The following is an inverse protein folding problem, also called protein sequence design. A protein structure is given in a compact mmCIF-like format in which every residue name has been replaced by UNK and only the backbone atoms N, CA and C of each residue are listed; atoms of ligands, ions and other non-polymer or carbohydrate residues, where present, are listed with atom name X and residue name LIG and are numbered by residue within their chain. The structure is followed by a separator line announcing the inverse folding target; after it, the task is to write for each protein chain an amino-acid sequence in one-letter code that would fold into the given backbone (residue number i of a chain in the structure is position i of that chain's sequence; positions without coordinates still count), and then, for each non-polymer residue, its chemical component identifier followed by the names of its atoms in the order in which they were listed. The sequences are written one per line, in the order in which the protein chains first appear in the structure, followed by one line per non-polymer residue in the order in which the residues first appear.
data_IF_689134738585
#
_entry.id   IF_689134738585
#
_cell.length_a   1.000
_cell.length_b   1.000
_cell.length_c   1.000
_cell.angle_alpha   90.00
_cell.angle_beta   90.00
_cell.angle_gamma   90.00
#
_symmetry.space_group_name_H-M   'P 1'
#
loop_
_entity.id
_entity.type
_entity.pdbx_description
1 polymer ?
#
# COMPACT_ATOMS: atom_id res chain seq x y z
N UNK A 1 -8.78 -12.20 -1.86
CA UNK A 1 -7.82 -13.62 -1.27
C UNK A 1 -6.12 -13.23 -0.87
N UNK A 2 -5.38 -13.60 0.16
CA UNK A 2 -3.96 -13.42 -0.18
C UNK A 2 -3.05 -14.34 -0.35
N UNK A 3 -1.76 -14.32 -0.68
CA UNK A 3 -0.94 -15.67 -1.55
C UNK A 3 0.42 -14.67 -1.47
N UNK A 4 1.93 -15.89 -0.71
CA UNK A 4 3.05 -14.81 -0.68
C UNK A 4 3.56 -16.18 -1.83
N UNK A 5 2.57 -16.28 -3.03
CA UNK A 5 3.60 -17.38 -4.26
C UNK A 5 2.62 -16.71 -4.46
N UNK A 6 3.06 -17.47 -6.25
CA UNK A 6 1.91 -18.01 -7.19
C UNK A 6 0.83 -18.98 -7.17
N UNK A 7 -0.07 -18.16 -6.89
CA UNK A 7 -1.46 -19.68 -7.05
C UNK A 7 -1.23 -20.72 -8.05
N UNK A 8 -1.47 -21.63 -7.86
CA UNK A 8 -1.76 -22.85 -9.24
C UNK A 8 -3.52 -22.58 -9.74
N UNK A 9 -3.08 -23.20 -10.95
CA UNK A 9 -4.57 -22.89 -11.74
C UNK A 9 -5.84 -23.31 -10.97
N UNK A 10 -5.83 -24.78 -10.14
CA UNK A 10 -6.54 -25.46 -9.09
C UNK A 10 -6.78 -24.60 -8.41
N UNK A 11 -5.92 -23.72 -7.19
CA UNK A 11 -6.35 -22.82 -6.40
C UNK A 11 -6.90 -21.25 -6.83
N UNK A 12 -6.59 -20.96 -7.91
CA UNK A 12 -7.10 -20.05 -9.12
C UNK A 12 -8.84 -20.12 -9.60
N UNK A 13 -8.58 -21.39 -9.79
CA UNK A 13 -10.33 -21.84 -9.80
C UNK A 13 -11.42 -21.86 -9.05
N UNK A 14 -10.37 -22.06 -8.27
CA UNK A 14 -11.77 -21.86 -6.90
C UNK A 14 -11.78 -20.80 -6.46
N UNK A 15 -11.54 -19.60 -6.79
CA UNK A 15 -11.55 -18.19 -6.71
C UNK A 15 -12.45 -17.50 -7.39
N UNK A 16 -14.00 -18.16 -7.37
CA UNK A 16 -15.03 -17.23 -7.57
C UNK A 16 -15.05 -15.91 -7.96
N UNK A 17 -14.55 -15.55 -9.53
CA UNK A 17 -14.48 -14.59 -9.83
C UNK A 17 -14.03 -13.01 -9.16
N UNK A 18 -12.90 -13.03 -7.96
CA UNK A 18 -12.51 -12.59 -6.94
C UNK A 18 -11.51 -12.07 -7.45
N UNK A 19 -10.96 -11.10 -6.67
CA UNK A 19 -9.74 -9.99 -6.45
C UNK A 19 -9.10 -10.53 -5.63
N UNK A 20 -7.55 -10.54 -5.96
CA UNK A 20 -6.61 -11.16 -4.91
C UNK A 20 -5.42 -10.58 -4.90
N UNK A 21 -4.75 -10.46 -4.15
CA UNK A 21 -3.47 -10.01 -3.80
C UNK A 21 -2.08 -11.11 -4.00
N UNK A 22 -1.17 -10.77 -4.43
CA UNK A 22 -0.23 -11.81 -4.38
C UNK A 22 1.04 -10.98 -3.57
N UNK A 23 1.51 -11.39 -2.68
CA UNK A 23 2.55 -10.23 -2.30
C UNK A 23 4.05 -11.55 -2.53
N UNK A 24 5.14 -11.13 -3.75
CA UNK A 24 5.92 -12.05 -3.95
C UNK A 24 7.23 -11.53 -3.84
N UNK A 25 8.56 -12.51 -3.69
CA UNK A 25 10.04 -11.67 -3.19
C UNK A 25 10.86 -11.77 -3.99
N UNK A 26 9.77 -12.13 -5.56
CA UNK A 26 10.48 -12.39 -7.18
C UNK A 26 9.62 -11.81 -7.67
N UNK A 27 10.39 -11.34 -9.11
CA UNK A 27 9.73 -10.53 -9.98
C UNK A 27 9.05 -12.15 -10.78
N UNK A 28 8.44 -12.45 -11.58
CA UNK A 28 7.63 -13.88 -12.38
C UNK A 28 8.12 -13.55 -13.75
N UNK A 29 8.39 -14.59 -14.71
CA UNK A 29 8.42 -14.42 -15.80
C UNK A 29 7.85 -14.24 -16.71
N UNK A 30 7.54 -13.62 -18.39
CA UNK A 30 6.74 -12.77 -18.81
C UNK A 30 5.70 -14.08 -19.26
N UNK A 31 5.62 -15.32 -19.04
CA UNK A 31 5.13 -16.39 -19.14
C UNK A 31 4.00 -16.55 -17.96
N UNK A 32 4.36 -16.73 -16.59
CA UNK A 32 3.73 -16.36 -15.29
C UNK A 32 3.15 -15.03 -15.32
N UNK A 33 3.53 -14.32 -15.69
CA UNK A 33 3.05 -12.89 -15.31
C UNK A 33 1.87 -12.40 -16.44
N UNK A 34 1.55 -13.06 -17.59
CA UNK A 34 0.85 -13.53 -18.85
C UNK A 34 -0.43 -13.99 -18.18
N UNK A 35 0.30 -15.18 -17.68
CA UNK A 35 -0.94 -16.24 -16.95
C UNK A 35 -1.74 -15.81 -15.44
N UNK A 36 -1.50 -14.50 -14.55
CA UNK A 36 -1.45 -13.86 -13.61
C UNK A 36 -2.51 -12.97 -14.37
N UNK A 37 -2.46 -11.73 -15.32
CA UNK A 37 -2.62 -10.94 -15.61
C UNK A 37 -4.03 -11.24 -16.45
N UNK A 38 -3.77 -12.67 -17.71
CA UNK A 38 -4.94 -12.90 -18.66
C UNK A 38 -5.89 -13.61 -17.62
N UNK A 39 -5.90 -14.23 -16.63
CA UNK A 39 -7.27 -15.38 -15.90
C UNK A 39 -7.93 -14.40 -14.64
N UNK A 40 -7.40 -13.09 -13.66
CA UNK A 40 -8.07 -12.05 -12.78
C UNK A 40 -6.97 -10.97 -13.23
N UNK A 41 -8.29 -9.99 -12.53
CA UNK A 41 -7.75 -9.09 -12.26
C UNK A 41 -6.94 -8.72 -10.83
N UNK A 42 -5.69 -9.41 -11.15
CA UNK A 42 -4.96 -9.60 -9.67
C UNK A 42 -3.46 -8.44 -9.23
N UNK A 43 -4.06 -7.90 -8.40
CA UNK A 43 -3.09 -6.75 -7.97
C UNK A 43 -1.53 -7.28 -7.40
N UNK A 44 -0.69 -7.01 -8.12
CA UNK A 44 0.67 -7.54 -7.65
C UNK A 44 1.77 -6.89 -6.58
N UNK A 45 1.75 -7.08 -5.73
CA UNK A 45 3.02 -6.27 -4.77
C UNK A 45 4.30 -7.06 -4.67
N UNK A 46 5.69 -6.72 -5.11
CA UNK A 46 6.75 -7.34 -4.82
C UNK A 46 7.34 -6.71 -3.82
N UNK A 47 7.96 -7.99 -2.70
CA UNK A 47 8.88 -7.56 -1.66
C UNK A 47 10.26 -7.65 -2.42
N UNK A 48 10.41 -7.01 -2.71
CA UNK A 48 11.91 -7.57 -3.11
C UNK A 48 13.42 -6.99 -2.25
N UNK A 49 14.20 -8.20 -1.70
CA UNK A 49 14.88 -8.29 -1.35
C UNK A 49 16.03 -7.08 -2.21
N UNK A 50 16.54 -6.15 -1.96
CA UNK A 50 17.64 -5.34 -2.19
C UNK A 50 18.66 -6.44 -1.62
N UNK A 51 19.17 -6.64 -3.27
CA UNK A 51 20.64 -7.53 -2.99
C UNK A 51 21.56 -6.77 -4.00
N UNK A 52 22.20 -5.65 -3.63
CA UNK A 52 23.65 -5.29 -4.86
C UNK A 52 24.43 -6.56 -4.66
N UNK A 53 24.83 -6.79 -6.14
CA UNK A 53 25.50 -7.76 -6.31
C UNK A 53 26.26 -7.26 -7.32
N UNK A 54 27.60 -6.44 -6.60
CA UNK A 54 28.48 -5.78 -7.47
C UNK A 54 27.66 -4.16 -8.09
N UNK A 55 27.51 -3.73 -9.49
CA UNK A 55 26.51 -2.93 -9.68
C UNK A 55 25.59 -3.05 -10.56
N UNK A 56 25.06 -4.21 -10.28
CA UNK A 56 24.00 -4.64 -11.20
C UNK A 56 22.53 -5.63 -10.36
N UNK A 57 21.65 -5.38 -10.82
CA UNK A 57 20.12 -5.38 -10.02
C UNK A 57 19.93 -6.98 -10.52
N UNK A 58 19.88 -8.13 -10.44
CA UNK A 58 19.85 -9.18 -10.86
C UNK A 58 17.91 -9.22 -11.03
N UNK A 59 17.47 -9.12 -9.89
CA UNK A 59 15.79 -8.89 -9.67
C UNK A 59 15.48 -7.63 -10.85
N UNK A 60 15.91 -6.96 -11.27
CA UNK A 60 15.03 -6.05 -11.98
C UNK A 60 15.06 -6.20 -13.35
N UNK A 61 16.44 -6.66 -13.65
CA UNK A 61 16.84 -7.22 -15.24
C UNK A 61 15.88 -8.21 -15.51
N UNK A 62 15.35 -8.80 -15.07
CA UNK A 62 14.08 -10.24 -15.22
C UNK A 62 12.64 -9.69 -15.63
N UNK A 63 12.70 -8.23 -15.42
CA UNK A 63 11.55 -7.37 -15.35
C UNK A 63 11.01 -7.88 -17.20
N UNK A 64 10.18 -8.64 -18.10
CA UNK A 64 9.75 -8.33 -19.02
C UNK A 64 9.54 -7.13 -19.27
N UNK A 65 10.11 -7.09 -21.10
CA UNK A 65 9.85 -5.59 -21.62
C UNK A 65 8.61 -5.11 -22.25
N UNK A 66 7.82 -6.41 -22.24
CA UNK A 66 6.33 -6.44 -22.44
C UNK A 66 5.68 -5.70 -21.15
N UNK A 67 5.35 -5.64 -20.62
CA UNK A 67 4.74 -5.27 -18.83
C UNK A 67 4.89 -4.18 -18.83
N UNK A 68 3.49 -3.73 -19.39
CA UNK A 68 3.41 -2.14 -19.30
C UNK A 68 2.65 -1.65 -17.75
N UNK A 69 4.10 -0.62 -16.52
CA UNK A 69 2.51 -0.33 -15.46
C UNK A 69 3.26 -0.91 -14.32
N UNK A 70 4.64 -1.71 -14.12
CA UNK A 70 4.72 -2.61 -13.41
C UNK A 70 5.06 -1.91 -12.00
N UNK A 71 4.27 -1.79 -10.72
CA UNK A 71 4.19 -1.56 -9.65
C UNK A 71 5.44 -1.99 -8.79
N UNK A 72 6.20 -1.19 -7.63
CA UNK A 72 7.54 -2.27 -7.57
C UNK A 72 7.38 -0.98 -5.84
N UNK A 73 7.12 -2.08 -5.29
CA UNK A 73 7.07 -1.38 -3.51
C UNK A 73 8.32 -1.26 -2.79
N UNK A 74 8.81 -0.68 -2.07
CA UNK A 74 10.44 -0.78 -1.46
C UNK A 74 9.57 -0.08 -0.57
N UNK A 75 9.69 -1.27 1.04
CA UNK A 75 9.13 -0.94 2.48
C UNK A 75 10.27 -0.81 3.43
N UNK A 76 11.30 -0.12 2.74
CA UNK A 76 12.16 0.10 4.26
C UNK A 76 13.03 1.68 3.66
N UNK A 77 13.44 2.11 4.48
CA UNK A 77 14.25 3.35 4.33
C UNK A 77 15.68 2.77 3.29
N UNK A 78 15.29 3.94 2.28
CA UNK A 78 16.73 3.42 1.42
C UNK A 78 18.36 4.06 1.49
N UNK A 79 19.03 3.12 1.81
CA UNK A 79 20.47 3.62 2.06
C UNK A 79 20.79 4.08 0.77
N UNK A 80 21.97 4.90 1.41
CA UNK A 80 22.60 5.60 -0.12
C UNK A 80 23.30 4.43 -1.26
N UNK A 81 23.56 3.00 -0.27
CA UNK A 81 24.16 2.30 -1.85
C UNK A 81 22.91 2.02 -2.60
N UNK A 82 21.54 1.99 -1.96
CA UNK A 82 19.82 1.45 -2.18
C UNK A 82 19.96 2.42 -3.96
N UNK A 83 20.23 4.06 -3.06
CA UNK A 83 19.50 4.73 -3.66
C UNK A 83 20.64 5.02 -4.99
N UNK A 84 22.07 4.87 -4.73
CA UNK A 84 22.80 4.90 -5.85
C UNK A 84 22.21 4.19 -6.75
N UNK A 85 22.21 3.03 -6.22
CA UNK A 85 21.83 1.78 -7.61
C UNK A 85 20.59 2.49 -8.31
N UNK A 86 19.32 2.76 -7.79
CA UNK A 86 18.19 3.38 -8.39
C UNK A 86 18.53 4.00 -9.27
N UNK A 87 19.94 4.94 -8.69
CA UNK A 87 19.77 6.12 -9.59
C UNK A 87 20.78 5.78 -10.85
N UNK A 88 21.13 4.60 -11.09
CA UNK A 88 22.22 3.96 -12.07
C UNK A 88 21.57 3.34 -12.77
N UNK A 89 20.07 2.66 -12.34
CA UNK A 89 18.81 2.01 -13.00
C UNK A 89 17.70 2.71 -13.70
N UNK A 90 17.99 4.11 -13.32
CA UNK A 90 16.79 5.08 -13.62
C UNK A 90 16.31 4.99 -15.39
N UNK A 91 17.38 5.02 -16.07
CA UNK A 91 16.94 4.67 -17.42
C UNK A 91 16.53 3.51 -17.78
N UNK A 92 16.66 2.27 -17.53
CA UNK A 92 16.18 1.17 -17.26
C UNK A 92 14.41 1.08 -17.01
N UNK A 93 14.28 2.01 -15.85
CA UNK A 93 12.88 1.97 -15.14
C UNK A 93 12.19 2.99 -15.89
N UNK A 94 12.61 3.88 -16.43
CA UNK A 94 11.73 4.46 -17.64
C UNK A 94 11.75 3.68 -18.88
N UNK A 95 12.70 3.25 -19.46
CA UNK A 95 12.57 2.51 -20.75
C UNK A 95 11.30 1.51 -20.39
N UNK A 96 11.20 0.64 -19.48
CA UNK A 96 10.30 -0.39 -19.09
C UNK A 96 9.08 0.08 -18.55
N UNK A 97 8.66 1.67 -18.47
CA UNK A 97 7.55 1.93 -17.51
C UNK A 97 7.28 1.71 -16.50
N UNK A 98 8.64 1.14 -15.60
CA UNK A 98 8.10 0.69 -14.07
C UNK A 98 7.92 2.00 -13.39
N UNK A 99 7.33 1.67 -12.53
CA UNK A 99 6.92 2.50 -11.52
C UNK A 99 7.33 2.10 -10.53
N UNK A 100 8.13 3.01 -9.69
CA UNK A 100 8.78 2.53 -8.08
C UNK A 100 8.23 3.39 -7.32
N UNK A 101 7.58 2.62 -5.76
CA UNK A 101 7.05 3.35 -5.08
C UNK A 101 7.52 2.80 -3.89
N UNK A 102 8.24 3.53 -2.85
CA UNK A 102 8.94 3.82 -1.71
C UNK A 102 7.53 3.65 -0.40
N UNK A 103 7.60 2.47 -0.18
CA UNK A 103 6.58 2.58 1.06
C UNK A 103 7.53 2.58 2.67
N UNK A 104 6.82 3.54 3.09
CA UNK A 104 7.16 3.54 4.59
C UNK A 104 6.38 3.84 5.73
N UNK A 105 6.57 3.40 6.77
CA UNK A 105 5.85 3.75 8.28
C UNK A 105 5.71 4.94 8.91
N UNK A 106 7.01 6.12 8.18
CA UNK A 106 7.39 7.11 9.19
C UNK A 106 7.78 8.38 7.81
N UNK A 107 7.58 9.67 8.26
CA UNK A 107 7.64 10.62 7.54
C UNK A 107 8.99 11.00 7.45
N UNK A 108 9.56 11.08 6.44
CA UNK A 108 11.39 11.19 6.31
C UNK A 108 11.80 12.91 7.18
N UNK A 109 12.43 12.61 7.52
CA UNK A 109 13.24 14.01 8.22
C UNK A 109 14.14 14.86 7.45
N UNK A 110 13.62 16.17 7.69
CA UNK A 110 14.75 17.02 6.49
C UNK A 110 16.04 16.62 6.14
N UNK A 111 16.99 16.15 7.25
CA UNK A 111 18.04 15.32 6.60
C UNK A 111 17.92 14.32 5.17
N UNK A 112 16.68 13.02 5.79
CA UNK A 112 16.51 12.29 4.91
C UNK A 112 15.81 12.69 3.51
N UNK A 113 14.84 13.87 3.62
CA UNK A 113 14.51 14.25 2.55
C UNK A 113 15.92 15.17 1.63
N UNK A 114 16.65 15.54 2.48
CA UNK A 114 17.98 16.34 1.52
C UNK A 114 18.75 15.06 1.27
N UNK A 115 18.75 14.04 1.51
CA UNK A 115 19.56 13.01 1.15
C UNK A 115 19.06 12.36 -0.07
N UNK A 116 17.20 11.68 -0.17
CA UNK A 116 17.10 11.67 -1.28
C UNK A 116 17.37 12.67 -2.64
N UNK A 117 16.98 13.98 -2.46
CA UNK A 117 17.20 15.03 -3.02
C UNK A 117 18.41 15.40 -3.84
N UNK A 118 19.80 14.93 -3.07
CA UNK A 118 21.35 15.16 -3.93
C UNK A 118 21.24 13.98 -4.70
N UNK A 119 20.42 12.49 -4.90
CA UNK A 119 20.71 11.92 -6.02
C UNK A 119 20.15 12.36 -7.18
N UNK A 120 19.17 13.40 -7.33
CA UNK A 120 18.62 14.40 -8.57
C UNK A 120 17.85 13.18 -9.32
N UNK A 121 16.93 12.42 -9.21
CA UNK A 121 16.71 11.80 -10.33
C UNK A 121 15.60 12.83 -10.95
N UNK A 122 15.92 12.37 -12.37
CA UNK A 122 14.85 12.56 -13.72
C UNK A 122 13.70 12.00 -13.27
N UNK A 123 13.54 10.87 -13.35
CA UNK A 123 12.13 10.32 -12.55
C UNK A 123 11.86 9.91 -11.05
N UNK A 124 11.93 10.90 -10.13
CA UNK A 124 12.13 10.64 -8.99
C UNK A 124 10.61 9.21 -8.35
N UNK A 125 10.94 8.47 -7.34
CA UNK A 125 9.93 7.57 -6.90
C UNK A 125 9.03 7.68 -6.28
N UNK A 126 7.97 7.20 -6.35
CA UNK A 126 7.01 8.14 -5.54
C UNK A 126 6.61 7.27 -4.22
N UNK A 127 6.89 8.12 -3.32
CA UNK A 127 6.46 7.92 -1.67
C UNK A 127 5.40 7.52 -1.15
N UNK A 128 5.33 6.24 -0.81
CA UNK A 128 3.53 6.09 -0.07
C UNK A 128 3.79 5.75 1.21
N UNK A 129 3.33 6.81 2.14
CA UNK A 129 3.36 6.49 4.02
C UNK A 129 2.18 5.79 4.48
N UNK A 130 2.38 4.99 5.00
CA UNK A 130 1.89 3.85 5.44
C UNK A 130 1.59 4.16 7.27
N UNK A 131 0.76 4.85 7.40
CA UNK A 131 1.22 5.89 9.03
C UNK A 131 -0.27 4.93 9.92
N UNK A 132 0.45 4.77 11.43
CA UNK A 132 -0.57 4.10 11.93
C UNK A 132 -0.86 5.42 12.82
N UNK A 133 -0.70 6.09 12.34
CA UNK A 133 -1.41 7.58 13.21
C UNK A 133 -2.31 8.98 12.52
N UNK A 134 -2.87 9.51 12.88
CA UNK A 134 -3.13 10.71 12.63
C UNK A 134 -1.97 11.36 12.27
N UNK A 135 -1.24 12.68 11.11
CA UNK A 135 -0.46 13.37 11.03
C UNK A 135 -0.67 14.43 11.74
N UNK A 136 0.46 14.65 12.92
CA UNK A 136 0.13 16.15 13.26
C UNK A 136 0.74 17.48 12.79
N UNK A 137 0.64 18.54 13.08
CA UNK A 137 1.02 20.00 12.92
C UNK A 137 2.27 19.31 11.81
N UNK A 138 3.38 18.80 12.87
CA UNK A 138 4.74 19.07 12.11
C UNK A 138 5.24 17.75 11.35
N UNK A 139 4.40 16.53 11.74
CA UNK A 139 4.19 15.42 10.95
C UNK A 139 4.40 15.97 9.21
N UNK A 140 2.68 16.76 9.19
CA UNK A 140 1.90 17.17 7.81
C UNK A 140 3.02 18.17 7.21
N UNK A 141 3.53 19.18 7.91
CA UNK A 141 4.62 20.36 7.32
C UNK A 141 6.04 19.23 6.89
N UNK A 142 6.12 18.57 7.25
CA UNK A 142 7.20 17.63 6.81
C UNK A 142 6.82 16.64 5.27
N UNK A 143 5.22 16.42 5.54
CA UNK A 143 5.03 15.59 4.28
C UNK A 143 4.57 16.29 3.15
N UNK A 144 4.52 17.95 3.75
CA UNK A 144 4.32 18.66 2.69
C UNK A 144 5.75 19.29 1.98
N UNK A 145 6.34 18.58 2.11
CA UNK A 145 8.51 18.93 1.60
C UNK A 145 8.51 17.52 1.08
N UNK A 146 7.57 16.60 0.90
CA UNK A 146 8.18 15.39 0.05
C UNK A 146 7.70 15.72 -1.77
N UNK A 147 8.75 15.73 -2.53
CA UNK A 147 8.45 15.90 -3.58
C UNK A 147 9.00 14.70 -4.69
N UNK A 148 7.97 14.13 -5.14
CA UNK A 148 6.58 14.85 -6.03
C UNK A 148 5.71 14.01 -4.87
N UNK A 149 4.54 14.92 -4.68
CA UNK A 149 3.39 15.13 -3.59
C UNK A 149 3.43 13.37 -3.23
N UNK A 150 3.37 13.05 -2.35
CA UNK A 150 3.13 11.71 -1.77
C UNK A 150 2.15 10.50 -1.38
N UNK A 151 1.38 9.63 -1.69
CA UNK A 151 0.44 9.51 -1.37
C UNK A 151 0.19 9.18 0.07
N UNK A 152 -0.71 9.12 0.75
CA UNK A 152 -0.86 9.06 2.66
C UNK A 152 -1.96 8.24 2.71
N UNK A 153 -1.64 6.76 3.45
CA UNK A 153 -2.49 6.23 3.53
C UNK A 153 -2.38 5.74 5.48
N UNK A 154 -3.70 5.96 6.27
CA UNK A 154 -3.57 5.85 7.52
C UNK A 154 -4.33 4.47 7.60
N UNK A 155 -3.50 3.61 8.29
CA UNK A 155 -4.24 2.43 8.85
C UNK A 155 -4.48 2.80 10.55
N UNK A 156 -5.64 2.71 11.09
CA UNK A 156 -5.65 2.78 12.34
C UNK A 156 -6.48 1.86 13.10
N UNK A 157 -6.19 1.83 14.39
CA UNK A 157 -7.03 0.97 15.41
C UNK A 157 -7.84 1.39 16.20
N UNK A 158 -8.43 2.44 15.93
CA UNK A 158 -9.49 3.61 16.27
C UNK A 158 -10.00 4.55 15.49
N UNK A 159 -11.10 5.24 15.67
CA UNK A 159 -12.04 6.10 15.27
C UNK A 159 -11.59 7.16 15.28
N UNK A 160 -10.84 8.43 14.34
CA UNK A 160 -10.43 9.77 14.67
C UNK A 160 -11.54 10.21 15.39
N UNK A 161 -11.10 11.17 16.35
CA UNK A 161 -11.62 12.42 16.36
C UNK A 161 -12.14 13.03 15.80
N UNK A 162 -12.95 13.98 15.57
CA UNK A 162 -13.28 15.18 14.78
C UNK A 162 -11.92 16.13 14.42
N UNK A 163 -11.33 16.48 15.43
CA UNK A 163 -10.14 17.40 15.40
C UNK A 163 -9.12 16.23 14.46
N UNK A 164 -8.97 15.28 14.70
CA UNK A 164 -8.18 14.16 13.65
C UNK A 164 -8.62 14.42 12.37
N UNK A 165 -9.44 14.04 12.17
CA UNK A 165 -10.37 13.87 11.04
C UNK A 165 -10.30 15.98 10.22
N UNK A 166 -9.87 16.60 11.05
CA UNK A 166 -9.80 18.14 10.69
C UNK A 166 -8.52 18.08 10.34
N UNK A 167 -7.60 17.30 10.79
CA UNK A 167 -6.09 17.37 10.40
C UNK A 167 -5.77 16.49 9.26
N UNK A 168 -6.53 15.53 8.79
CA UNK A 168 -6.33 14.73 7.57
C UNK A 168 -6.97 15.61 6.56
N UNK A 169 -7.87 16.16 6.94
CA UNK A 169 -7.95 17.23 5.52
C UNK A 169 -7.72 18.15 5.32
N UNK A 170 -6.56 18.18 5.92
CA UNK A 170 -5.25 19.10 5.36
C UNK A 170 -4.36 18.72 4.84
N UNK A 171 -4.56 17.47 4.65
CA UNK A 171 -3.62 16.71 3.85
C UNK A 171 -3.36 16.76 2.51
N UNK A 172 -2.66 16.91 1.66
CA UNK A 172 -2.71 17.04 0.27
C UNK A 172 -1.71 16.60 -0.44
N UNK A 173 -1.57 15.17 -1.48
CA UNK A 173 -3.24 14.09 -1.45
C UNK A 173 -4.12 13.90 -0.36
N UNK A 174 -5.33 14.24 -0.57
CA UNK A 174 -6.32 13.73 0.75
C UNK A 174 -6.18 11.64 0.99
N UNK A 175 -5.79 12.05 1.93
CA UNK A 175 -5.52 10.78 2.29
C UNK A 175 -6.18 9.89 2.59
N UNK A 176 -6.02 8.30 1.96
CA UNK A 176 -6.63 7.24 2.91
C UNK A 176 -7.10 6.54 4.17
N UNK A 177 -7.99 6.69 4.62
CA UNK A 177 -7.80 5.95 6.18
C UNK A 177 -8.76 4.33 6.04
N UNK A 178 -7.48 3.87 5.94
CA UNK A 178 -8.19 2.45 7.08
C UNK A 178 -8.35 2.06 8.19
N UNK A 179 -9.80 1.79 8.98
CA UNK A 179 -9.52 1.69 10.05
C UNK A 179 -10.07 0.33 10.62
N UNK A 180 -9.05 -0.50 11.35
CA UNK A 180 -8.69 -1.65 11.74
C UNK A 180 -9.26 -1.78 13.25
N UNK A 181 -10.87 -2.83 13.14
CA UNK A 181 -11.57 -3.45 14.20
C UNK A 181 -10.93 -5.06 14.90
N UNK A 182 -10.09 -4.75 15.93
CA UNK A 182 -10.64 -6.07 16.80
C UNK A 182 -11.87 -7.07 17.08
N UNK A 183 -12.98 -5.71 17.58
CA UNK A 183 -13.80 -6.11 17.82
C UNK A 183 -14.81 -5.21 17.42
N UNK A 184 -15.90 -5.44 17.84
CA UNK A 184 -17.71 -4.77 17.22
C UNK A 184 -17.18 -2.55 17.80
N UNK A 185 -17.20 -1.93 16.78
CA UNK A 185 -17.19 -0.82 17.31
C UNK A 185 -18.18 -0.17 18.32
N UNK A 186 -18.07 1.01 19.31
CA UNK A 186 -19.40 1.33 20.00
C UNK A 186 -20.33 2.37 19.33
N UNK A 187 -21.21 2.43 19.97
CA UNK A 187 -22.43 3.47 19.26
C UNK A 187 -21.79 4.88 18.86
N UNK A 188 -21.26 5.05 19.75
CA UNK A 188 -20.63 6.49 19.28
C UNK A 188 -19.28 6.58 18.13
N UNK A 189 -18.93 5.72 18.05
CA UNK A 189 -17.81 4.93 17.18
C UNK A 189 -18.60 5.15 15.29
N UNK A 190 -19.85 4.37 15.89
CA UNK A 190 -20.54 4.08 14.94
C UNK A 190 -20.73 5.55 13.87
N UNK A 191 -21.28 6.44 14.59
CA UNK A 191 -21.81 7.66 13.82
C UNK A 191 -20.86 8.47 13.75
N UNK A 192 -19.30 8.40 14.04
CA UNK A 192 -18.33 9.24 13.59
C UNK A 192 -17.54 8.27 11.87
N UNK A 193 -18.24 6.83 12.24
CA UNK A 193 -17.70 6.49 10.81
C UNK A 193 -18.34 6.82 9.55
N UNK A 194 -19.42 6.69 9.68
CA UNK A 194 -20.57 6.94 8.42
C UNK A 194 -20.49 8.73 8.11
N UNK A 195 -20.12 9.28 9.25
CA UNK A 195 -19.73 10.97 8.57
C UNK A 195 -18.45 11.25 8.04
N UNK A 196 -17.30 10.00 8.45
CA UNK A 196 -16.28 9.65 8.12
C UNK A 196 -15.81 9.44 6.29
N UNK A 197 -16.77 8.22 6.27
CA UNK A 197 -17.32 7.43 5.04
C UNK A 197 -17.52 8.29 3.58
N UNK A 198 -18.18 9.27 4.27
CA UNK A 198 -18.60 11.00 3.71
C UNK A 198 -17.75 11.81 3.29
N UNK A 199 -16.93 11.59 3.73
CA UNK A 199 -16.29 13.24 3.73
C UNK A 199 -14.72 13.07 3.35
N UNK A 200 -14.06 12.08 3.72
CA UNK A 200 -12.79 11.51 3.17
C UNK A 200 -12.89 9.80 2.85
N UNK A 201 -12.20 9.45 1.98
CA UNK A 201 -12.05 8.37 1.35
C UNK A 201 -11.60 7.19 2.79
N UNK A 202 -12.37 6.40 3.39
CA UNK A 202 -12.62 5.78 4.48
C UNK A 202 -13.24 3.95 4.39
N UNK A 203 -12.34 2.98 4.92
CA UNK A 203 -12.32 1.74 4.77
C UNK A 203 -12.68 1.56 6.36
N UNK A 204 -13.63 0.91 6.61
CA UNK A 204 -13.30 0.21 7.35
C UNK A 204 -13.24 -1.54 7.55
N UNK A 205 -12.24 -1.98 8.30
CA UNK A 205 -11.85 -3.38 8.50
C UNK A 205 -12.05 -3.95 9.56
N UNK A 206 -13.05 -5.60 9.70
CA UNK A 206 -13.17 -6.13 10.41
C UNK A 206 -12.02 -7.44 10.54
N UNK A 207 -11.00 -7.13 11.63
CA UNK A 207 -10.04 -8.35 11.90
C UNK A 207 -10.68 -9.20 12.23
N UNK A 208 -10.90 -10.59 11.72
CA UNK A 208 -11.94 -11.31 12.20
C UNK A 208 -10.88 -12.56 13.04
N UNK A 209 -9.31 -12.31 12.98
CA UNK A 209 -8.25 -13.31 13.62
C UNK A 209 -8.43 -14.66 13.04
N UNK A 210 -8.27 -15.40 14.09
CA UNK A 210 -8.83 -16.85 14.12
C UNK A 210 -10.19 -16.91 14.88
N UNK A 211 -10.03 -16.19 15.64
CA UNK A 211 -11.20 -16.27 16.97
C UNK A 211 -12.32 -15.99 16.70
N UNK A 212 -12.65 -14.64 15.70
CA UNK A 212 -13.92 -13.79 15.81
C UNK A 212 -14.99 -14.47 14.89
N UNK A 213 -16.11 -14.71 15.95
CA UNK A 213 -17.32 -15.44 15.89
C UNK A 213 -18.31 -14.95 14.55
N UNK A 214 -19.21 -15.62 13.78
CA UNK A 214 -20.07 -15.39 12.40
C UNK A 214 -20.91 -14.21 12.98
N UNK A 215 -21.08 -14.21 14.33
CA UNK A 215 -21.77 -13.39 15.47
C UNK A 215 -21.87 -12.11 15.05
N UNK A 216 -20.38 -11.61 14.94
CA UNK A 216 -20.01 -10.20 15.43
C UNK A 216 -20.05 -9.65 13.95
N UNK A 217 -19.66 -10.62 12.82
CA UNK A 217 -20.03 -10.04 11.37
C UNK A 217 -21.61 -9.86 10.84
N UNK A 218 -22.12 -10.59 11.89
CA UNK A 218 -23.75 -10.61 11.24
C UNK A 218 -24.00 -8.88 12.12
N UNK A 219 -23.63 -8.74 13.44
CA UNK A 219 -23.96 -7.62 14.02
C UNK A 219 -23.43 -6.59 13.55
N UNK A 220 -22.26 -6.37 13.19
CA UNK A 220 -21.45 -5.40 11.98
C UNK A 220 -22.31 -4.95 10.91
N UNK A 221 -23.08 -6.06 9.85
CA UNK A 221 -23.87 -5.88 9.01
C UNK A 221 -25.05 -5.06 9.53
N UNK A 222 -25.73 -5.33 10.51
CA UNK A 222 -27.03 -4.86 11.08
C UNK A 222 -26.63 -3.27 11.12
N UNK A 223 -25.23 -3.08 11.81
CA UNK A 223 -24.80 -1.50 12.00
C UNK A 223 -25.08 -0.70 10.39
N UNK A 224 -24.91 -1.42 9.79
CA UNK A 224 -25.09 -0.96 7.85
C UNK A 224 -23.72 0.06 7.67
N UNK A 225 -22.81 0.12 8.35
CA UNK A 225 -21.49 0.41 8.23
C UNK A 225 -20.80 -0.49 6.78
N UNK A 226 -20.74 0.12 5.62
CA UNK A 226 -19.90 -1.04 4.44
C UNK A 226 -18.14 -1.11 5.70
N UNK A 227 -17.72 -2.08 5.75
CA UNK A 227 -17.12 -2.98 5.64
C UNK A 227 -16.30 -4.30 4.73
N UNK A 228 -14.84 -4.28 5.32
CA UNK A 228 -14.01 -5.44 4.53
C UNK A 228 -13.87 -6.27 6.07
N UNK A 229 -13.81 -7.47 5.63
CA UNK A 229 -13.52 -8.91 6.76
C UNK A 229 -12.24 -9.34 5.86
N UNK A 230 -11.37 -9.01 7.17
CA UNK A 230 -9.68 -9.26 7.32
C UNK A 230 -9.15 -10.55 8.14
N UNK A 231 -8.37 -11.20 7.76
CA UNK A 231 -7.84 -12.28 8.54
C UNK A 231 -6.47 -11.64 9.77
N UNK A 232 -6.13 -10.65 9.04
CA UNK A 232 -4.86 -10.19 10.46
C UNK A 232 -4.86 -8.51 9.53
N UNK A 233 -3.96 -7.83 10.23
CA UNK A 233 -3.56 -6.10 9.77
C UNK A 233 -3.20 -6.41 8.01
N UNK A 234 -1.89 -7.28 8.16
CA UNK A 234 -1.38 -7.38 7.15
C UNK A 234 -2.39 -7.32 5.94
N UNK A 235 -3.48 -8.19 6.21
CA UNK A 235 -4.53 -7.96 4.67
C UNK A 235 -5.15 -6.78 4.70
N UNK A 236 -5.44 -6.17 5.67
CA UNK A 236 -5.99 -5.03 5.83
C UNK A 236 -4.66 -3.53 5.09
N UNK A 237 -3.55 -3.96 5.26
CA UNK A 237 -2.73 -2.83 4.62
C UNK A 237 -2.42 -3.30 2.89
N UNK A 238 -2.82 -4.60 2.62
CA UNK A 238 -2.30 -4.74 1.32
C UNK A 238 -4.08 -4.63 0.41
N UNK A 239 -4.91 -4.77 1.15
CA UNK A 239 -6.33 -4.01 0.74
C UNK A 239 -6.03 -2.86 0.71
N UNK A 240 -5.72 -1.69 1.29
CA UNK A 240 -5.56 -0.28 1.92
C UNK A 240 -4.47 0.05 0.26
N UNK A 241 -3.46 -0.75 0.14
CA UNK A 241 -2.40 -0.05 -0.93
C UNK A 241 -3.06 -0.35 -2.41
N UNK A 242 -3.98 -1.55 -2.58
CA UNK A 242 -4.47 -2.22 -4.02
C UNK A 242 -5.50 -0.28 -4.61
N UNK A 243 -5.82 0.13 -3.69
CA UNK A 243 -6.68 1.07 -3.97
C UNK A 243 -6.03 2.16 -4.62
N UNK A 244 -4.37 2.12 -4.39
CA UNK A 244 -3.56 3.29 -4.95
C UNK A 244 -3.44 2.69 -6.44
N UNK A 245 -3.25 1.59 -6.76
CA UNK A 245 -3.18 0.90 -8.41
C UNK A 245 -4.55 1.10 -9.36
N UNK A 246 -5.38 1.51 -9.22
CA UNK A 246 -7.29 1.62 -9.04
C UNK A 246 -7.83 2.70 -10.33
N UNK A 247 -6.50 4.22 -10.01
CA UNK A 247 -6.63 5.08 -10.33
C UNK A 247 -5.99 5.71 -11.78
#
# INVERSE_FOLDING_TARGET
MYFERIPSVKELKQLEDGEFTIKLNYIPNENEYKRLEGVFNAHMFFDLAFVPVGEEFVNFENVPPTVDGMEVFLDHPLTDAELHTLKTIERLVTDSNLHIHILTTYVPDYEERKRYRRYGFIHPPYFIFLLSFVPDFETRGNLAKVVPPPNVLLLLDYVPTEKEVAECERIRPKPRIGILFNHLPSKDDYKRIQDMISSISTIVYLDIGRDTSEEEVEDMKELGIPFEVVLNRSEAELSLLSILTDD
#
